data_IF_745113446552
#
_entry.id   IF_745113446552
#
_cell.length_a   1.000
_cell.length_b   1.000
_cell.length_c   1.000
_cell.angle_alpha   90.00
_cell.angle_beta   90.00
_cell.angle_gamma   90.00
#
_symmetry.space_group_name_H-M   'P 1'
#
loop_
_entity.id
_entity.type
_entity.pdbx_description
1 polymer ?
#
# COMPACT_ATOMS: atom_id res chain seq x y z
N UNK A 1 -35.26 -3.59 -23.59
CA UNK A 1 -35.21 -3.82 -21.72
C UNK A 1 -33.92 -4.41 -21.87
N UNK A 2 -33.95 -5.84 -22.51
CA UNK A 2 -32.87 -6.68 -21.86
C UNK A 2 -31.56 -6.17 -22.98
N UNK A 3 -31.72 -5.95 -24.11
CA UNK A 3 -30.35 -5.31 -25.44
C UNK A 3 -30.26 -4.21 -24.17
N UNK A 4 -31.01 -2.98 -23.89
CA UNK A 4 -30.12 -2.03 -23.20
C UNK A 4 -29.48 -2.27 -21.73
N UNK A 5 -29.83 -3.50 -21.13
CA UNK A 5 -29.31 -3.48 -19.71
C UNK A 5 -27.69 -4.53 -20.08
N UNK A 6 -27.86 -5.48 -21.36
CA UNK A 6 -27.25 -6.07 -21.51
C UNK A 6 -25.72 -4.57 -22.09
N UNK A 7 -25.94 -3.56 -22.40
CA UNK A 7 -25.26 -2.78 -22.97
C UNK A 7 -24.68 -1.74 -21.86
N UNK A 8 -25.59 -1.71 -20.81
CA UNK A 8 -25.13 -0.90 -19.40
C UNK A 8 -23.77 -1.70 -19.08
N UNK A 9 -24.42 -2.99 -18.87
CA UNK A 9 -23.57 -4.20 -18.45
C UNK A 9 -22.22 -4.16 -18.90
N UNK A 10 -22.31 -4.39 -19.93
CA UNK A 10 -20.38 -4.29 -20.84
C UNK A 10 -20.00 -3.12 -20.89
N UNK A 11 -20.77 -1.78 -20.49
CA UNK A 11 -19.36 -0.82 -20.81
C UNK A 11 -19.23 -0.44 -19.17
N UNK A 12 -19.94 -0.65 -18.32
CA UNK A 12 -20.02 -0.75 -17.23
C UNK A 12 -18.48 -1.61 -16.24
N UNK A 13 -18.50 -3.21 -17.54
CA UNK A 13 -17.41 -3.91 -17.18
C UNK A 13 -16.03 -3.44 -17.58
N UNK A 14 -16.24 -2.42 -18.81
CA UNK A 14 -15.18 -1.13 -19.60
C UNK A 14 -14.48 -0.95 -18.14
N UNK A 15 -14.84 -0.06 -17.71
CA UNK A 15 -15.08 1.00 -16.64
C UNK A 15 -14.38 0.30 -15.16
N UNK A 16 -14.53 -1.00 -14.71
CA UNK A 16 -14.62 -1.85 -14.16
C UNK A 16 -12.93 -2.15 -14.07
N UNK A 17 -12.71 -2.81 -15.44
CA UNK A 17 -11.17 -3.04 -15.89
C UNK A 17 -10.31 -1.29 -15.37
N UNK A 18 -10.99 -0.43 -15.51
CA UNK A 18 -9.87 0.97 -15.53
C UNK A 18 -9.99 1.39 -14.19
N UNK A 19 -10.31 0.28 -13.35
CA UNK A 19 -10.33 0.81 -11.60
C UNK A 19 -9.06 0.81 -10.85
N UNK A 20 -8.43 1.83 -10.62
CA UNK A 20 -7.01 1.88 -9.84
C UNK A 20 -7.22 1.53 -8.28
N UNK A 21 -6.47 0.57 -8.17
CA UNK A 21 -5.92 0.69 -6.55
C UNK A 21 -5.05 1.65 -5.81
N UNK A 22 -4.44 2.36 -6.41
CA UNK A 22 -3.16 2.89 -5.81
C UNK A 22 -3.89 4.59 -5.44
N UNK A 23 -4.62 4.65 -4.15
CA UNK A 23 -4.69 5.62 -3.50
C UNK A 23 -3.49 6.26 -2.39
N UNK A 24 -3.27 7.70 -2.34
CA UNK A 24 -2.56 7.75 -1.45
C UNK A 24 -3.36 8.24 -0.10
N UNK A 25 -2.68 8.23 1.20
CA UNK A 25 -3.28 8.21 2.16
C UNK A 25 -4.05 9.44 2.57
N UNK A 26 -3.50 10.53 2.19
CA UNK A 26 -4.62 12.03 2.61
C UNK A 26 -5.67 11.87 1.34
N UNK A 27 -5.54 11.30 0.88
CA UNK A 27 -6.77 10.94 -0.43
C UNK A 27 -8.47 10.79 0.01
N UNK A 28 -7.88 9.82 1.38
CA UNK A 28 -9.10 9.91 2.51
C UNK A 28 -9.93 11.13 2.83
N UNK A 29 -8.85 11.93 3.47
CA UNK A 29 -9.48 13.68 3.53
C UNK A 29 -10.25 14.13 2.55
N UNK A 30 -11.02 15.05 2.98
CA UNK A 30 -12.15 16.12 2.20
C UNK A 30 -10.99 17.31 1.65
N UNK A 31 -10.36 17.28 0.10
CA UNK A 31 -9.86 18.57 -0.60
C UNK A 31 -10.02 19.88 0.53
N UNK A 32 -11.42 20.18 1.14
CA UNK A 32 -11.70 21.30 1.49
C UNK A 32 -11.57 21.65 3.21
N UNK A 33 -11.31 20.23 3.74
CA UNK A 33 -11.23 19.96 5.24
C UNK A 33 -10.04 20.73 5.65
N UNK A 34 -10.00 21.65 6.78
CA UNK A 34 -8.84 21.99 7.61
C UNK A 34 -7.31 21.31 7.53
N UNK A 35 -7.73 20.26 8.23
CA UNK A 35 -6.78 19.34 7.93
C UNK A 35 -6.29 18.93 6.67
N UNK A 36 -6.27 18.78 5.59
CA UNK A 36 -6.12 18.90 4.13
C UNK A 36 -5.48 19.42 4.09
N UNK A 37 -5.49 20.79 4.41
CA UNK A 37 -4.93 21.92 3.89
C UNK A 37 -3.94 22.12 4.60
N UNK A 38 -4.03 22.30 5.97
CA UNK A 38 -2.70 22.20 7.19
C UNK A 38 -1.39 20.96 6.61
N UNK A 39 -1.90 19.75 6.34
CA UNK A 39 -1.25 18.68 5.99
C UNK A 39 -0.65 19.05 4.83
N UNK A 40 -1.15 18.97 3.99
CA UNK A 40 -0.35 20.13 2.24
C UNK A 40 0.43 21.26 2.53
N UNK A 41 0.49 21.94 3.42
CA UNK A 41 1.35 23.31 4.16
C UNK A 41 2.55 22.60 4.72
N UNK A 42 2.30 21.63 5.36
CA UNK A 42 3.10 21.22 6.27
C UNK A 42 4.29 20.25 5.25
N UNK A 43 3.41 19.22 4.02
CA UNK A 43 4.41 18.87 3.70
C UNK A 43 5.40 19.76 2.40
N UNK A 44 4.27 21.20 2.23
CA UNK A 44 5.00 22.00 1.14
C UNK A 44 6.55 22.58 2.16
N UNK A 45 6.21 22.93 3.25
CA UNK A 45 7.46 23.31 3.93
C UNK A 45 8.81 22.70 4.38
N UNK A 46 8.26 20.88 5.03
CA UNK A 46 8.94 20.54 5.38
C UNK A 46 9.67 19.42 4.13
N UNK A 47 8.89 19.14 3.23
CA UNK A 47 9.44 18.24 1.87
C UNK A 47 8.73 16.75 1.94
N UNK A 48 7.57 16.79 3.16
CA UNK A 48 7.23 15.27 3.47
C UNK A 48 6.38 15.47 4.51
N UNK A 49 5.77 14.79 4.68
CA UNK A 49 4.41 14.61 5.92
C UNK A 49 4.32 12.75 6.87
N UNK A 50 5.00 12.18 5.48
CA UNK A 50 5.04 10.73 5.91
C UNK A 50 5.88 9.89 6.13
N UNK A 51 6.30 9.53 7.41
CA UNK A 51 7.73 8.94 7.47
C UNK A 51 7.98 7.88 7.07
N UNK A 52 9.29 7.63 6.48
CA UNK A 52 9.62 6.59 5.69
C UNK A 52 10.49 6.01 6.29
N UNK A 53 11.50 4.91 6.06
CA UNK A 53 12.64 4.44 6.71
C UNK A 53 13.35 3.58 5.55
N UNK A 54 14.50 3.60 5.66
CA UNK A 54 15.50 2.34 4.76
C UNK A 54 16.93 1.68 5.51
N UNK A 55 16.09 0.28 5.61
CA UNK A 55 17.16 -0.55 6.79
C UNK A 55 18.36 -1.07 6.00
N UNK A 56 19.58 -0.54 6.06
CA UNK A 56 20.66 -1.05 5.97
C UNK A 56 21.24 -2.18 6.64
N UNK A 57 21.23 -3.59 6.56
CA UNK A 57 21.48 -4.41 7.45
C UNK A 57 22.63 -5.26 6.93
N UNK A 58 23.59 -5.62 7.62
CA UNK A 58 24.73 -6.37 7.05
C UNK A 58 24.76 -7.59 7.17
N UNK A 59 25.43 -8.56 6.74
CA UNK A 59 24.89 -10.02 7.40
C UNK A 59 26.25 -10.51 8.07
N UNK A 60 25.61 -11.46 9.15
CA UNK A 60 26.13 -12.02 10.17
C UNK A 60 27.49 -12.29 10.16
N UNK A 61 27.92 -12.82 9.19
CA UNK A 61 28.65 -13.44 8.44
C UNK A 61 29.89 -12.52 8.05
N UNK A 62 29.53 -11.41 8.41
CA UNK A 62 31.44 -10.68 8.19
C UNK A 62 31.57 -9.92 9.72
N UNK A 63 32.69 -10.10 9.89
CA UNK A 63 33.52 -9.77 10.84
C UNK A 63 33.66 -7.82 10.82
N UNK A 64 33.22 -7.20 10.85
CA UNK A 64 33.00 -5.76 11.18
C UNK A 64 31.44 -4.97 11.23
N UNK A 65 32.20 -4.39 12.29
CA UNK A 65 31.11 -3.09 12.69
C UNK A 65 30.23 -2.37 11.71
N UNK A 66 29.02 -2.43 12.40
CA UNK A 66 27.88 -1.93 10.88
C UNK A 66 28.36 -0.28 10.60
N UNK A 67 29.03 -0.02 11.34
CA UNK A 67 29.59 1.50 11.35
C UNK A 67 31.01 1.94 10.55
N UNK A 68 31.60 0.61 9.93
CA UNK A 68 32.49 0.40 8.98
C UNK A 68 32.34 1.37 8.22
N UNK A 69 33.49 1.72 7.58
CA UNK A 69 34.56 3.16 6.87
C UNK A 69 33.58 2.99 5.18
N UNK A 70 33.79 1.18 5.45
CA UNK A 70 33.17 0.87 3.80
C UNK A 70 31.62 1.15 3.44
N UNK A 71 30.71 0.93 5.11
CA UNK A 71 29.50 0.94 5.07
C UNK A 71 28.80 2.17 5.43
N UNK A 72 29.63 3.31 5.56
CA UNK A 72 29.24 4.53 5.85
C UNK A 72 29.54 5.35 4.23
N UNK A 73 30.54 4.52 3.12
CA UNK A 73 30.52 5.09 1.94
C UNK A 73 29.16 4.29 1.30
N UNK A 74 28.90 3.22 1.03
CA UNK A 74 27.73 3.07 0.73
C UNK A 74 26.67 3.94 1.19
N UNK A 75 26.08 4.02 2.35
CA UNK A 75 25.22 4.96 2.96
C UNK A 75 25.09 6.07 2.63
N UNK A 76 26.77 6.38 2.13
CA UNK A 76 26.52 7.98 1.27
C UNK A 76 25.91 8.12 0.19
N UNK A 77 26.55 6.75 -0.54
CA UNK A 77 26.08 6.65 -2.27
C UNK A 77 24.31 6.89 -2.27
N UNK A 78 24.06 5.76 -1.14
CA UNK A 78 22.55 6.10 -0.97
C UNK A 78 21.28 6.70 -0.84
N UNK A 79 22.21 7.44 0.24
CA UNK A 79 21.64 8.94 0.48
C UNK A 79 21.58 10.04 -0.58
N UNK A 80 23.08 10.27 -1.30
CA UNK A 80 23.10 10.74 -2.43
C UNK A 80 21.82 10.75 -3.79
N UNK A 81 21.63 8.82 -3.88
CA UNK A 81 20.85 8.82 -4.50
C UNK A 81 19.36 9.31 -4.04
N UNK A 82 18.93 8.98 -2.99
CA UNK A 82 17.82 9.34 -2.38
C UNK A 82 17.39 10.99 -2.90
N UNK A 83 18.44 11.90 -2.26
CA UNK A 83 18.50 13.07 -2.48
C UNK A 83 18.38 13.91 -3.87
N UNK A 84 19.05 13.06 -4.74
CA UNK A 84 18.48 13.22 -6.00
C UNK A 84 17.16 13.18 -6.76
N UNK A 85 16.71 11.80 -6.13
CA UNK A 85 14.46 12.13 -6.55
C UNK A 85 14.15 12.70 -5.57
N UNK A 86 14.65 13.33 -4.05
CA UNK A 86 13.71 13.73 -3.38
C UNK A 86 14.42 14.81 -2.67
N UNK A 87 14.91 16.03 -3.18
CA UNK A 87 15.68 17.25 -2.75
C UNK A 87 15.02 17.91 -1.85
N UNK A 88 14.59 17.93 -1.52
CA UNK A 88 13.25 18.72 -0.73
C UNK A 88 13.07 18.39 0.67
N UNK A 89 13.15 16.49 0.97
CA UNK A 89 12.74 15.75 1.75
C UNK A 89 14.25 16.01 3.18
N UNK A 90 13.48 16.01 4.08
CA UNK A 90 14.39 15.87 5.19
C UNK A 90 14.93 14.41 5.60
N UNK A 91 16.10 14.19 5.37
CA UNK A 91 16.74 13.03 5.39
C UNK A 91 17.64 13.03 7.10
N UNK A 92 17.56 11.98 7.73
CA UNK A 92 18.38 11.54 9.01
C UNK A 92 19.14 10.45 8.87
N UNK A 93 20.39 9.97 8.89
CA UNK A 93 20.82 9.00 8.57
C UNK A 93 21.93 9.41 9.94
N UNK A 94 23.01 8.09 10.10
CA UNK A 94 23.80 7.52 11.03
C UNK A 94 25.00 8.46 10.09
N UNK A 95 25.69 8.25 8.91
CA UNK A 95 26.16 8.63 8.08
C UNK A 95 26.11 10.36 8.33
N UNK A 96 25.31 11.12 8.30
CA UNK A 96 24.93 12.25 8.23
C UNK A 96 25.35 12.65 9.23
N UNK A 97 25.11 12.25 10.80
CA UNK A 97 25.15 12.78 11.92
C UNK A 97 26.70 12.75 12.32
N UNK A 98 27.39 11.51 11.52
CA UNK A 98 28.91 11.09 11.94
C UNK A 98 29.80 12.65 10.98
N UNK A 99 29.56 12.50 9.78
CA UNK A 99 29.64 13.44 8.86
C UNK A 99 29.87 14.99 9.53
N UNK A 100 28.53 15.62 9.94
CA UNK A 100 28.20 16.78 10.79
C UNK A 100 29.38 16.54 11.86
N UNK A 101 29.71 15.90 12.61
CA UNK A 101 30.31 15.68 13.84
C UNK A 101 31.65 16.15 13.22
N UNK A 102 32.59 15.07 12.43
CA UNK A 102 33.66 14.95 12.05
C UNK A 102 33.38 16.79 11.91
N UNK A 103 32.82 17.04 10.53
CA UNK A 103 32.94 18.36 10.26
C UNK A 103 33.18 19.18 11.31
N UNK A 104 32.42 19.54 12.23
CA UNK A 104 32.58 20.82 13.57
C UNK A 104 33.66 20.38 14.19
N UNK A 105 34.61 19.21 13.82
CA UNK A 105 35.95 18.76 14.38
C UNK A 105 36.74 19.55 14.30
N UNK A 106 37.19 19.04 12.68
CA UNK A 106 38.14 19.66 11.87
C UNK A 106 37.50 19.38 10.53
N UNK A 107 37.01 20.45 9.65
CA UNK A 107 36.56 20.52 8.62
C UNK A 107 37.57 19.81 7.40
N UNK A 108 38.61 19.59 7.39
CA UNK A 108 39.91 19.18 6.74
C UNK A 108 39.43 17.45 6.30
N UNK A 109 39.13 16.92 7.31
CA UNK A 109 38.38 15.61 7.24
C UNK A 109 37.69 15.61 6.63
N UNK A 110 38.17 14.54 5.46
CA UNK A 110 37.54 13.57 4.36
C UNK A 110 36.04 12.93 5.31
N UNK A 111 35.23 12.71 4.80
CA UNK A 111 34.20 11.72 5.38
C UNK A 111 34.08 10.39 4.27
N UNK A 112 34.15 9.22 4.46
CA UNK A 112 34.76 8.56 6.01
C UNK A 112 35.82 8.66 6.28
N UNK A 113 36.36 9.01 7.23
CA UNK A 113 37.60 9.13 7.89
C UNK A 113 38.41 7.82 8.00
N UNK A 114 39.26 7.64 8.63
CA UNK A 114 39.97 6.10 9.39
C UNK A 114 38.51 5.42 10.20
N UNK A 115 38.82 4.41 10.36
CA UNK A 115 38.01 3.44 11.43
C UNK A 115 38.01 3.81 12.96
N UNK A 116 39.55 4.56 13.35
CA UNK A 116 40.03 5.05 14.47
C UNK A 116 39.42 6.50 14.83
N UNK A 117 39.32 7.14 14.20
CA UNK A 117 38.56 8.55 14.23
C UNK A 117 36.96 8.26 14.13
N UNK A 118 35.98 7.16 13.10
CA UNK A 118 35.00 6.98 13.11
C UNK A 118 34.60 6.55 14.62
N UNK A 119 35.66 5.46 15.21
CA UNK A 119 35.00 4.94 16.74
C UNK A 119 34.89 6.06 17.87
N UNK A 120 35.79 6.41 17.58
CA UNK A 120 35.91 7.83 18.43
C UNK A 120 34.86 8.66 18.16
N UNK A 121 34.80 9.39 17.48
CA UNK A 121 33.16 10.03 16.80
C UNK A 121 31.72 9.38 17.44
N UNK A 122 32.15 8.20 16.84
CA UNK A 122 30.44 7.17 17.44
C UNK A 122 30.54 7.27 18.85
N UNK A 123 31.23 6.92 19.52
CA UNK A 123 31.37 7.06 21.34
C UNK A 123 31.16 8.64 21.47
N UNK A 124 31.38 9.66 21.06
CA UNK A 124 30.95 11.01 21.52
C UNK A 124 29.36 11.01 20.87
N UNK A 125 28.73 10.69 20.14
CA UNK A 125 27.73 10.81 19.18
C UNK A 125 26.81 9.29 19.82
N UNK A 126 26.56 8.95 20.69
CA UNK A 126 26.03 7.37 20.61
C UNK A 126 24.95 8.34 21.23
N UNK A 127 24.68 8.99 22.16
CA UNK A 127 23.28 9.41 21.99
C UNK A 127 22.59 10.20 21.39
N UNK A 128 23.10 10.32 20.29
CA UNK A 128 22.15 11.26 19.22
C UNK A 128 22.30 9.66 18.14
N UNK A 129 23.01 9.02 17.81
CA UNK A 129 22.70 7.71 16.83
C UNK A 129 22.09 6.28 17.62
N UNK A 130 21.76 6.48 18.54
CA UNK A 130 21.26 5.42 19.47
C UNK A 130 20.03 5.05 18.54
N UNK A 131 19.09 5.75 18.34
CA UNK A 131 17.94 5.26 17.52
C UNK A 131 18.19 4.82 15.94
N UNK A 132 19.46 5.07 15.40
CA UNK A 132 19.84 5.12 13.99
C UNK A 132 20.68 4.02 13.43
N UNK A 133 21.22 2.96 14.89
CA UNK A 133 21.86 1.85 14.54
C UNK A 133 21.18 1.00 15.65
N UNK A 134 21.15 -0.30 15.38
CA UNK A 134 20.88 -1.28 16.00
C UNK A 134 22.07 -2.65 15.99
N UNK A 135 22.55 -2.62 16.71
CA UNK A 135 24.26 -3.80 16.56
C UNK A 135 23.78 -4.90 16.97
N UNK A 136 22.67 -5.34 17.65
CA UNK A 136 21.77 -7.05 17.75
C UNK A 136 21.67 -7.59 15.85
N UNK A 137 21.16 -6.87 15.75
CA UNK A 137 20.59 -6.81 14.34
C UNK A 137 21.69 -6.79 13.18
N UNK A 138 22.60 -6.16 13.93
CA UNK A 138 23.78 -5.45 12.37
C UNK A 138 22.47 -4.54 11.31
N UNK A 139 21.79 -3.73 12.08
CA UNK A 139 21.17 -2.71 11.43
C UNK A 139 21.42 -1.07 11.60
N UNK A 140 21.28 -0.47 10.17
CA UNK A 140 20.97 0.93 10.42
C UNK A 140 19.99 1.96 9.96
N UNK A 141 19.60 2.67 10.30
CA UNK A 141 18.62 3.51 9.45
C UNK A 141 18.70 4.69 8.85
N UNK A 142 18.15 4.58 7.74
CA UNK A 142 17.98 6.39 7.14
C UNK A 142 16.40 6.77 7.43
N UNK A 143 16.07 8.01 8.07
CA UNK A 143 14.58 7.80 8.26
C UNK A 143 14.34 9.47 7.44
N UNK A 144 13.35 9.71 7.12
CA UNK A 144 12.57 10.74 5.95
C UNK A 144 11.17 11.16 6.50
N UNK A 145 11.10 11.73 5.50
CA UNK A 145 9.81 12.23 5.47
C UNK A 145 9.44 12.33 3.71
N UNK A 146 8.25 11.39 3.23
CA UNK A 146 8.39 11.71 1.92
C UNK A 146 7.10 12.58 1.86
N UNK A 147 6.42 13.22 0.44
CA UNK A 147 5.01 13.76 0.32
C UNK A 147 4.15 12.40 0.41
N UNK A 148 2.87 12.98 0.10
CA UNK A 148 1.75 11.85 -0.03
C UNK A 148 1.55 11.78 -1.52
N UNK A 149 2.40 9.98 -1.68
CA UNK A 149 2.75 9.45 -2.71
C UNK A 149 1.76 8.24 -2.87
N UNK A 150 1.40 7.79 -4.19
CA UNK A 150 0.38 7.12 -4.38
C UNK A 150 1.18 5.59 -4.02
N UNK A 151 0.73 4.26 -3.72
CA UNK A 151 1.04 2.83 -4.01
C UNK A 151 2.13 2.38 -4.91
N UNK A 152 1.53 2.87 -5.92
CA UNK A 152 2.17 2.74 -7.60
C UNK A 152 3.79 3.12 -7.79
N UNK A 153 3.57 4.92 -6.81
CA UNK A 153 4.94 5.12 -7.22
C UNK A 153 5.90 5.13 -5.85
N UNK A 154 5.60 4.82 -4.95
CA UNK A 154 5.86 4.00 -3.50
C UNK A 154 6.85 2.66 -4.10
N UNK A 155 6.06 2.03 -4.78
CA UNK A 155 6.33 0.60 -5.24
C UNK A 155 7.75 0.93 -5.76
N UNK A 156 7.56 1.32 -7.43
CA UNK A 156 8.02 2.22 -8.26
C UNK A 156 9.78 2.67 -7.62
N UNK A 157 9.39 3.21 -6.75
CA UNK A 157 10.19 3.80 -5.58
C UNK A 157 11.33 2.94 -4.97
N UNK A 158 10.89 1.75 -4.33
CA UNK A 158 11.22 0.75 -3.56
C UNK A 158 12.17 -0.52 -4.95
N UNK A 159 11.24 -0.64 -5.85
CA UNK A 159 12.11 -1.31 -7.16
C UNK A 159 13.46 -0.64 -7.24
N UNK A 160 13.31 0.77 -7.64
CA UNK A 160 14.43 1.69 -7.80
C UNK A 160 15.57 1.19 -6.78
N UNK A 161 15.18 1.47 -5.65
CA UNK A 161 16.00 1.57 -4.98
C UNK A 161 16.94 -0.14 -4.48
N UNK A 162 15.83 -0.99 -5.17
CA UNK A 162 16.58 -2.49 -4.70
C UNK A 162 17.35 -2.59 -5.81
N UNK A 163 16.88 -1.97 -7.26
CA UNK A 163 18.13 -2.24 -8.62
C UNK A 163 19.29 -1.24 -8.12
N UNK A 164 19.01 0.08 -7.43
CA UNK A 164 20.54 0.91 -6.94
C UNK A 164 21.36 -0.25 -5.94
N UNK A 165 21.08 -0.82 -5.19
CA UNK A 165 21.47 -1.21 -4.23
C UNK A 165 22.46 -2.73 -4.79
N UNK A 166 21.84 -3.23 -5.92
CA UNK A 166 22.62 -4.54 -6.48
C UNK A 166 23.36 -4.01 -7.41
N UNK A 167 23.06 -2.59 -7.72
CA UNK A 167 24.28 -2.58 -8.44
C UNK A 167 25.35 -1.78 -7.83
N UNK A 168 25.28 -1.74 -6.60
CA UNK A 168 26.48 -0.46 -6.36
C UNK A 168 26.82 -1.20 -4.61
N UNK A 169 25.63 -2.14 -4.44
CA UNK A 169 26.43 -2.80 -2.35
C UNK A 169 27.23 -4.28 -3.25
N UNK A 170 28.14 -4.76 -2.34
CA UNK A 170 28.08 -5.80 -2.49
C UNK A 170 27.00 -7.04 -1.96
N UNK A 171 27.00 -8.34 -1.88
CA UNK A 171 26.14 -9.12 -1.61
C UNK A 171 25.65 -9.59 -0.60
N UNK A 172 26.46 -9.26 0.58
CA UNK A 172 26.53 -9.05 2.49
C UNK A 172 25.76 -7.91 2.66
N UNK A 173 25.87 -7.12 2.08
CA UNK A 173 24.53 -5.82 2.26
C UNK A 173 23.66 -5.41 1.86
N UNK A 174 22.23 -5.42 2.56
CA UNK A 174 20.82 -5.32 1.83
C UNK A 174 20.21 -3.79 2.37
N UNK A 175 19.28 -3.54 1.34
CA UNK A 175 18.54 -2.67 2.18
C UNK A 175 17.01 -3.14 2.02
N UNK A 176 15.92 -2.32 3.02
CA UNK A 176 14.80 -2.65 3.09
C UNK A 176 13.96 -1.73 3.31
N UNK A 177 12.86 -0.69 2.39
CA UNK A 177 12.10 -0.04 3.09
C UNK A 177 11.00 -0.25 3.58
N UNK A 178 10.65 0.34 4.55
CA UNK A 178 9.73 0.59 6.00
C UNK A 178 9.18 2.16 6.08
N UNK A 179 8.54 1.52 7.70
CA UNK A 179 8.13 3.22 8.11
C UNK A 179 6.44 2.93 7.86
N UNK A 180 6.17 3.89 9.01
CA UNK A 180 4.28 4.16 8.54
C UNK A 180 4.06 4.47 6.96
N UNK A 181 4.19 4.93 6.26
CA UNK A 181 3.94 4.81 4.86
C UNK A 181 4.18 4.10 3.82
N UNK A 182 4.48 2.71 4.03
CA UNK A 182 5.19 1.67 2.78
C UNK A 182 4.39 0.73 3.73
N UNK A 183 4.37 0.89 5.14
CA UNK A 183 3.63 -0.31 5.77
C UNK A 183 1.97 0.11 5.87
N UNK A 184 1.66 1.42 5.74
CA UNK A 184 0.05 1.66 5.65
C UNK A 184 -0.48 1.22 4.12
N UNK A 185 0.15 1.61 3.28
CA UNK A 185 0.14 1.58 1.76
C UNK A 185 -0.50 0.47 1.56
N UNK A 186 1.01 -0.11 1.95
CA UNK A 186 0.92 -2.12 1.57
C UNK A 186 0.42 -2.69 2.24
N UNK A 187 -0.47 -2.30 3.73
CA UNK A 187 -1.41 -3.11 4.46
C UNK A 187 -2.87 -2.54 3.42
N UNK A 188 -3.04 -1.31 3.17
CA UNK A 188 -4.17 -0.95 2.33
C UNK A 188 -4.68 -1.95 0.88
N UNK A 189 -3.55 -1.72 0.47
CA UNK A 189 -3.84 -2.90 -1.04
C UNK A 189 -3.86 -4.90 -0.53
N UNK A 190 -3.36 -5.15 0.45
CA UNK A 190 -3.62 -5.88 0.91
C UNK A 190 -5.34 -6.03 1.12
N UNK A 191 -6.01 -5.20 1.93
CA UNK A 191 -7.33 -5.26 2.38
C UNK A 191 -7.76 -5.09 1.50
N UNK A 192 -7.53 -4.41 0.57
CA UNK A 192 -8.63 -4.46 -0.57
C UNK A 192 -8.82 -5.94 -1.49
N UNK A 193 -6.92 -6.49 -1.65
CA UNK A 193 -7.33 -7.85 -1.98
C UNK A 193 -7.79 -8.75 -1.44
N UNK A 194 -7.72 -8.64 -0.08
CA UNK A 194 -8.57 -9.65 0.88
C UNK A 194 -9.65 -9.71 0.90
N UNK A 195 -10.51 -8.60 0.79
CA UNK A 195 -12.20 -8.08 0.48
C UNK A 195 -12.89 -8.23 -0.73
N UNK A 196 -11.79 -8.59 -2.25
CA UNK A 196 -12.31 -8.55 -3.55
C UNK A 196 -12.15 -10.36 -3.42
N UNK A 197 -10.97 -10.81 -2.56
CA UNK A 197 -10.96 -12.72 -2.55
C UNK A 197 -12.31 -13.28 -1.88
N UNK A 198 -12.24 -12.35 -0.50
CA UNK A 198 -14.09 -12.75 0.18
C UNK A 198 -14.92 -12.96 -0.50
N UNK A 199 -15.33 -11.62 -1.27
CA UNK A 199 -16.45 -11.91 -2.41
C UNK A 199 -16.16 -13.31 -3.15
N UNK A 200 -15.29 -13.68 -3.58
CA UNK A 200 -15.17 -15.04 -4.31
C UNK A 200 -15.55 -15.70 -3.95
N UNK A 201 -15.43 -16.15 -2.63
CA UNK A 201 -15.99 -17.10 -1.45
C UNK A 201 -17.12 -16.86 -1.56
N UNK A 202 -17.77 -15.80 -0.94
CA UNK A 202 -18.87 -15.38 -0.17
C UNK A 202 -20.50 -16.13 -1.71
N UNK A 203 -19.40 -15.50 -3.50
CA UNK A 203 -20.37 -15.88 -4.38
C UNK A 203 -20.46 -17.46 -4.52
N UNK A 204 -20.06 -18.19 -4.09
CA UNK A 204 -19.52 -19.65 -4.34
C UNK A 204 -20.53 -20.19 -3.17
N UNK A 205 -20.19 -19.82 -1.86
CA UNK A 205 -20.53 -19.83 -0.56
C UNK A 205 -22.41 -19.87 -1.10
N UNK A 206 -22.89 -18.87 -1.33
CA UNK A 206 -24.09 -18.20 -1.67
C UNK A 206 -24.94 -19.20 -2.70
N UNK A 207 -24.13 -19.67 -3.86
CA UNK A 207 -24.44 -20.29 -4.84
C UNK A 207 -24.64 -21.61 -4.39
N UNK A 208 -23.86 -22.60 -3.76
CA UNK A 208 -24.40 -23.48 -3.16
C UNK A 208 -25.60 -23.77 -2.12
N UNK A 209 -25.20 -22.55 -1.10
CA UNK A 209 -26.80 -22.66 -0.26
C UNK A 209 -27.95 -22.44 -1.00
N UNK A 210 -27.86 -21.68 -2.38
CA UNK A 210 -29.15 -21.50 -3.08
C UNK A 210 -29.27 -22.55 -3.78
N UNK A 211 -28.62 -23.38 -4.39
CA UNK A 211 -28.80 -24.54 -5.13
C UNK A 211 -28.97 -25.60 -4.64
N UNK A 212 -28.79 -25.72 -3.30
CA UNK A 212 -29.01 -27.06 -1.42
C UNK A 212 -30.50 -26.63 -1.49
N UNK A 213 -31.07 -25.48 -1.52
CA UNK A 213 -32.19 -24.72 -0.79
C UNK A 213 -33.56 -24.79 -1.92
N UNK A 214 -33.00 -24.85 -3.24
CA UNK A 214 -33.83 -24.93 -4.35
C UNK A 214 -33.54 -26.33 -5.29
N UNK A 215 -33.01 -27.76 -4.69
CA UNK A 215 -32.52 -28.70 -5.00
C UNK A 215 -31.45 -28.28 -7.02
N UNK A 216 -31.44 -27.24 -7.05
CA UNK A 216 -31.16 -27.03 -8.36
C UNK A 216 -30.08 -26.31 -8.23
N UNK A 217 -28.75 -26.51 -9.10
CA UNK A 217 -27.59 -26.15 -9.25
C UNK A 217 -27.84 -24.74 -10.05
N UNK A 218 -28.63 -25.17 -11.67
CA UNK A 218 -29.09 -23.73 -12.38
C UNK A 218 -29.29 -22.29 -11.46
N UNK A 219 -30.47 -23.00 -10.49
CA UNK A 219 -30.95 -21.34 -9.33
C UNK A 219 -29.92 -21.31 -8.49
N UNK A 220 -28.87 -21.98 -8.05
CA UNK A 220 -28.09 -21.41 -6.90
C UNK A 220 -27.08 -20.55 -7.91
N UNK A 221 -26.55 -20.87 -9.34
CA UNK A 221 -25.80 -20.25 -10.33
C UNK A 221 -26.41 -18.72 -11.06
N UNK A 222 -27.72 -18.78 -10.87
CA UNK A 222 -28.72 -17.53 -11.56
C UNK A 222 -29.09 -16.80 -10.51
N UNK A 223 -28.82 -17.15 -9.23
CA UNK A 223 -29.38 -16.21 -8.18
C UNK A 223 -28.11 -15.19 -7.69
N UNK A 224 -26.79 -15.34 -8.40
CA UNK A 224 -25.84 -14.55 -8.34
C UNK A 224 -25.93 -13.22 -9.32
N UNK A 225 -26.44 -13.60 -10.36
CA UNK A 225 -26.91 -12.50 -11.18
C UNK A 225 -27.12 -11.27 -10.84
N UNK A 226 -28.83 -10.93 -10.37
CA UNK A 226 -29.21 -10.18 -9.02
C UNK A 226 -28.36 -8.99 -8.70
N UNK A 227 -27.05 -10.29 -8.16
CA UNK A 227 -26.06 -9.26 -6.62
C UNK A 227 -25.26 -9.20 -7.29
N UNK A 228 -24.54 -9.26 -8.51
CA UNK A 228 -23.39 -9.12 -9.41
C UNK A 228 -23.41 -7.43 -10.10
N UNK A 229 -25.00 -7.90 -10.35
CA UNK A 229 -25.14 -6.65 -11.48
C UNK A 229 -25.02 -5.11 -10.71
N UNK A 230 -25.54 -4.64 -9.74
CA UNK A 230 -25.16 -3.34 -8.62
C UNK A 230 -23.76 -3.20 -8.72
N UNK A 231 -22.63 -4.43 -7.97
CA UNK A 231 -21.54 -4.36 -7.81
C UNK A 231 -20.41 -3.68 -9.27
N UNK A 232 -20.62 -4.45 -10.44
CA UNK A 232 -20.20 -3.95 -11.55
C UNK A 232 -20.97 -3.03 -12.05
N UNK A 233 -21.97 -2.69 -11.74
CA UNK A 233 -22.52 -0.99 -12.20
C UNK A 233 -21.65 0.27 -11.28
N UNK A 234 -21.40 -0.18 -9.70
CA UNK A 234 -20.54 0.77 -8.74
C UNK A 234 -19.36 0.46 -9.43
N UNK A 235 -18.99 -0.51 -9.65
CA UNK A 235 -17.31 -0.39 -10.29
C UNK A 235 -17.16 0.00 -11.74
N UNK A 236 -18.39 -0.26 -12.55
CA UNK A 236 -18.00 1.02 -13.65
C UNK A 236 -17.93 2.41 -13.50
N UNK A 237 -18.93 2.80 -12.81
CA UNK A 237 -18.62 4.15 -12.19
C UNK A 237 -17.45 5.10 -11.40
N UNK A 238 -16.70 4.07 -10.67
CA UNK A 238 -15.72 4.45 -10.25
C UNK A 238 -14.46 4.81 -11.17
N UNK A 239 -14.60 3.14 -12.39
CA UNK A 239 -13.14 3.54 -13.04
C UNK A 239 -13.45 4.92 -14.09
N UNK A 240 -14.61 4.98 -14.95
CA UNK A 240 -14.91 5.96 -15.05
C UNK A 240 -14.68 7.22 -14.75
N UNK A 241 -14.85 7.50 -13.63
CA UNK A 241 -14.81 8.64 -12.75
C UNK A 241 -12.80 8.46 -12.28
N UNK A 242 -12.83 7.39 -12.15
CA UNK A 242 -10.99 7.69 -12.10
C UNK A 242 -10.77 7.55 -10.56
N UNK A 243 -12.32 7.27 -9.53
CA UNK A 243 -12.23 7.36 -7.68
C UNK A 243 -11.40 6.02 -7.66
N UNK A 244 -10.10 5.94 -7.17
CA UNK A 244 -9.27 4.62 -6.88
C UNK A 244 -10.16 3.54 -5.93
N UNK A 245 -10.22 2.81 -5.98
CA UNK A 245 -10.81 1.43 -4.76
C UNK A 245 -9.73 1.92 -3.76
N UNK A 246 -10.60 2.42 -2.25
CA UNK A 246 -10.03 2.12 -1.29
C UNK A 246 -10.56 1.26 -0.15
N UNK A 247 -10.08 0.95 1.02
CA UNK A 247 -10.55 -0.05 1.93
C UNK A 247 -12.16 0.34 2.23
N UNK A 248 -12.36 1.42 2.60
CA UNK A 248 -13.65 1.94 2.94
C UNK A 248 -14.63 1.05 1.60
N UNK A 249 -14.40 1.74 0.45
CA UNK A 249 -15.02 1.55 -0.85
C UNK A 249 -15.33 -0.01 -0.83
N UNK A 250 -14.26 -0.33 -1.00
CA UNK A 250 -14.41 -1.73 -0.89
C UNK A 250 -15.52 -2.53 0.38
N UNK A 251 -15.24 -2.17 1.46
CA UNK A 251 -16.24 -2.71 2.90
C UNK A 251 -17.67 -2.11 2.73
N UNK A 252 -17.95 -0.82 2.16
CA UNK A 252 -18.84 -0.61 1.13
C UNK A 252 -19.62 -1.42 0.34
N UNK A 253 -18.95 -2.30 -0.53
CA UNK A 253 -19.40 -3.58 -1.39
C UNK A 253 -19.37 -4.46 -1.13
N UNK A 254 -19.16 -4.62 0.45
CA UNK A 254 -19.24 -5.89 1.27
C UNK A 254 -20.49 -5.67 1.64
N UNK A 255 -20.81 -4.69 2.07
CA UNK A 255 -22.27 -4.37 2.89
C UNK A 255 -23.00 -4.40 1.79
N UNK A 256 -23.39 -3.96 0.79
CA UNK A 256 -24.45 -3.77 -0.75
C UNK A 256 -24.17 -5.16 -0.84
N UNK A 257 -23.27 -6.23 -1.18
CA UNK A 257 -23.60 -7.82 -1.54
C UNK A 257 -24.67 -8.38 -0.56
N UNK A 258 -24.06 -8.03 0.56
CA UNK A 258 -24.73 -8.66 2.17
C UNK A 258 -26.81 -8.24 1.61
N UNK A 259 -26.49 -6.92 1.42
CA UNK A 259 -27.93 -7.05 1.44
C UNK A 259 -28.77 -7.27 -0.25
N UNK A 260 -27.78 -6.88 -1.25
CA UNK A 260 -28.76 -7.80 -2.04
C UNK A 260 -28.67 -9.13 -2.24
N UNK A 261 -27.57 -9.81 -1.79
CA UNK A 261 -27.92 -11.56 -1.48
C UNK A 261 -29.38 -12.20 -0.37
N UNK A 262 -30.15 -11.08 0.39
CA UNK A 262 -30.64 -10.96 1.40
C UNK A 262 -32.07 -11.43 0.75
N UNK A 263 -32.10 -9.67 -0.22
CA UNK A 263 -33.31 -9.24 -1.30
C UNK A 263 -33.15 -10.47 -2.37
N UNK A 264 -32.40 -10.96 -2.57
CA UNK A 264 -32.47 -12.01 -3.92
C UNK A 264 -32.70 -13.55 -3.22
N UNK A 265 -32.84 -13.77 -2.27
CA UNK A 265 -33.04 -15.16 -1.14
C UNK A 265 -34.82 -14.85 -0.51
N UNK A 266 -35.19 -13.61 -0.44
CA UNK A 266 -36.91 -13.33 -0.29
C UNK A 266 -37.63 -13.91 -1.45
N UNK A 267 -36.85 -13.08 -2.19
CA UNK A 267 -37.80 -13.05 -3.82
C UNK A 267 -37.72 -13.96 -4.61
N UNK A 268 -36.59 -14.86 -4.43
CA UNK A 268 -36.96 -16.05 -5.06
C UNK A 268 -37.64 -17.33 -3.85
N UNK A 269 -37.83 -17.25 -2.80
CA UNK A 269 -38.00 -17.89 -1.70
C UNK A 269 -39.93 -18.23 -2.28
N UNK A 270 -39.95 -16.42 -2.34
CA UNK A 270 -41.59 -16.34 -2.48
C UNK A 270 -41.91 -16.69 -3.65
N UNK A 271 -41.31 -16.25 -5.05
CA UNK A 271 -41.65 -17.37 -6.14
C UNK A 271 -41.59 -18.74 -6.03
N UNK A 272 -40.86 -19.26 -5.33
CA UNK A 272 -41.10 -20.32 -4.97
C UNK A 272 -41.92 -21.06 -4.69
N UNK A 273 -42.22 -20.50 -3.44
CA UNK A 273 -43.52 -20.74 -2.52
C UNK A 273 -44.69 -20.32 -3.57
N UNK A 274 -45.26 -19.47 -4.27
CA UNK A 274 -46.35 -19.02 -5.09
C UNK A 274 -46.27 -19.89 -6.75
N UNK A 275 -45.27 -20.76 -6.87
CA UNK A 275 -45.18 -21.64 -8.16
C UNK A 275 -45.58 -22.96 -7.64
N UNK A 276 -45.46 -23.51 -5.97
CA UNK A 276 -46.23 -24.47 -6.18
C UNK A 276 -47.57 -24.20 -5.88
N UNK A 277 -48.36 -23.33 -5.96
CA UNK A 277 -49.85 -22.95 -5.58
C UNK A 277 -50.06 -22.95 -6.98
N UNK A 278 -49.85 -22.26 -8.00
CA UNK A 278 -49.91 -22.23 -9.08
C UNK A 278 -49.45 -22.65 -10.45
N UNK A 279 -49.82 -23.41 -11.52
CA UNK A 279 -49.28 -23.83 -12.60
C UNK A 279 -48.75 -22.47 -13.76
N UNK A 280 -49.75 -21.93 -13.56
CA UNK A 280 -49.72 -20.90 -14.48
C UNK A 280 -48.70 -19.49 -14.22
N UNK A 281 -46.98 -19.44 -14.90
CA UNK A 281 -46.11 -18.76 -14.36
C UNK A 281 -46.49 -17.31 -14.84
N UNK A 282 -47.93 -17.03 -15.47
CA UNK A 282 -48.44 -15.20 -15.44
C UNK A 282 -49.16 -15.08 -14.11
N UNK A 283 -49.44 -15.99 -13.71
CA UNK A 283 -49.74 -16.16 -12.23
C UNK A 283 -49.34 -15.31 -11.09
N UNK A 284 -47.72 -16.23 -11.09
CA UNK A 284 -47.16 -15.84 -10.00
C UNK A 284 -45.85 -14.67 -10.28
#
# INVERSE_FOLDING_TARGET
IILSSIFFIIVSLIGAFSISTGSSLLSDLHPESGLYIDLKNVEKWFGGILPVEIIITKEDTVERPIYDKEIMRYTEKLQKYIYEIFPYSNWISLQRVLEKFIYELDPNIDFPPDQEILDQVYILTQDKTRELINFEENKIRISGLLPDLSSEVLDNLEDSLNVFAANNFPSWLSIHMTGTMPVALKTNNHLIADLFSGFGLAFIFISLVMGLLFWSFRIGLISILPNLIPIIFAAGYLGFAGIPVRPPIAITFSICLGIAVDDSLHFLFRFWQERKKSSNIKEV
#
